data_IF_466594750079
#
_entry.id   IF_466594750079
#
_cell.length_a   1.000
_cell.length_b   1.000
_cell.length_c   1.000
_cell.angle_alpha   90.00
_cell.angle_beta   90.00
_cell.angle_gamma   90.00
#
_symmetry.space_group_name_H-M   'P 1'
#
loop_
_entity.id
_entity.type
_entity.pdbx_description
1 polymer ?
#
# COMPACT_ATOMS: atom_id res chain seq x y z
N UNK A 1 -8.41 -22.01 30.03
CA UNK A 1 -9.27 -22.40 29.35
C UNK A 1 -8.54 -22.41 27.96
N UNK A 2 -9.04 -23.32 26.95
CA UNK A 2 -7.98 -23.58 25.49
C UNK A 2 -8.51 -22.28 24.55
N UNK A 3 -7.13 -21.84 24.59
CA UNK A 3 -7.01 -20.81 23.21
C UNK A 3 -8.23 -21.41 22.00
N UNK A 4 -8.58 -19.71 21.83
CA UNK A 4 -9.87 -20.35 20.69
C UNK A 4 -8.99 -20.52 19.41
N UNK A 5 -9.74 -20.93 18.11
CA UNK A 5 -8.64 -20.71 16.94
C UNK A 5 -8.43 -19.91 16.33
N UNK A 6 -9.27 -18.64 16.59
CA UNK A 6 -9.27 -17.31 16.26
C UNK A 6 -8.07 -16.90 16.75
N UNK A 7 -7.54 -17.03 18.25
CA UNK A 7 -6.09 -16.43 18.51
C UNK A 7 -5.34 -16.91 18.78
N UNK A 8 -5.27 -18.74 18.38
CA UNK A 8 -3.95 -19.70 17.43
C UNK A 8 -3.72 -18.54 16.38
N UNK A 9 -4.34 -18.61 15.11
CA UNK A 9 -4.01 -18.04 14.08
C UNK A 9 -3.84 -16.42 14.04
N UNK A 10 -4.51 -15.66 15.54
CA UNK A 10 -4.22 -14.35 15.14
C UNK A 10 -2.55 -14.18 15.60
N UNK A 11 -1.88 -15.57 16.65
CA UNK A 11 -0.47 -15.52 17.01
C UNK A 11 0.33 -15.87 15.66
N UNK A 12 0.03 -16.83 15.03
CA UNK A 12 0.78 -17.43 13.44
C UNK A 12 0.69 -16.20 12.89
N UNK A 13 -0.20 -15.29 12.68
CA UNK A 13 -0.77 -14.49 11.63
C UNK A 13 0.60 -12.96 12.22
N UNK A 14 0.76 -12.56 13.53
CA UNK A 14 1.47 -11.36 13.95
C UNK A 14 3.16 -11.82 13.86
N UNK A 15 3.35 -13.38 14.35
CA UNK A 15 4.27 -13.89 13.54
C UNK A 15 5.11 -13.94 12.22
N UNK A 16 3.80 -13.38 11.15
CA UNK A 16 3.92 -13.39 10.09
C UNK A 16 4.17 -15.15 9.31
N UNK A 17 3.54 -16.24 10.29
CA UNK A 17 3.44 -17.75 9.63
C UNK A 17 2.37 -18.05 8.89
N UNK A 18 1.85 -17.34 8.26
CA UNK A 18 0.72 -17.04 7.28
C UNK A 18 0.03 -18.36 6.82
N UNK A 19 1.32 -18.85 6.28
CA UNK A 19 0.58 -20.68 5.60
C UNK A 19 -0.33 -21.15 7.11
N UNK A 20 0.85 -21.60 8.34
CA UNK A 20 0.60 -22.04 9.63
C UNK A 20 -1.05 -21.11 10.32
N UNK A 21 -1.06 -20.00 9.91
CA UNK A 21 -2.42 -19.25 10.85
C UNK A 21 -3.54 -19.76 9.55
N UNK A 22 -3.44 -19.78 8.52
CA UNK A 22 -4.84 -19.87 7.60
C UNK A 22 -5.73 -21.17 7.92
N UNK A 23 -5.44 -22.21 8.09
CA UNK A 23 -6.55 -23.47 9.03
C UNK A 23 -6.94 -22.89 9.92
N UNK A 24 -5.80 -22.57 10.72
CA UNK A 24 -7.14 -21.70 12.44
C UNK A 24 -8.27 -20.58 11.61
N UNK A 25 -8.01 -19.67 10.65
CA UNK A 25 -9.07 -18.76 10.49
C UNK A 25 -10.00 -19.26 9.71
N UNK A 26 -10.01 -19.99 8.54
CA UNK A 26 -10.68 -21.29 7.87
C UNK A 26 -11.49 -22.09 8.78
N UNK A 27 -11.06 -22.68 9.69
CA UNK A 27 -11.99 -23.20 11.05
C UNK A 27 -12.77 -22.45 11.53
N UNK A 28 -12.38 -20.98 11.94
CA UNK A 28 -13.04 -19.77 12.74
C UNK A 28 -14.26 -19.57 11.80
N UNK A 29 -14.51 -19.27 10.37
CA UNK A 29 -15.08 -18.87 9.54
C UNK A 29 -16.20 -20.19 8.98
N UNK A 30 -16.05 -21.11 9.56
CA UNK A 30 -16.99 -22.18 9.82
C UNK A 30 -18.25 -22.08 10.85
N UNK A 31 -17.61 -21.86 11.89
CA UNK A 31 -18.41 -21.30 12.72
C UNK A 31 -19.38 -19.77 12.77
N UNK A 32 -18.49 -18.80 11.81
CA UNK A 32 -19.40 -17.68 11.73
C UNK A 32 -18.27 -17.20 10.48
N UNK A 33 -19.25 -17.48 9.44
CA UNK A 33 -19.01 -17.21 7.91
C UNK A 33 -18.84 -15.63 7.41
N UNK A 34 -19.23 -14.60 8.84
CA UNK A 34 -19.50 -13.10 8.40
C UNK A 34 -18.49 -12.05 9.00
N UNK A 35 -18.02 -13.25 10.19
CA UNK A 35 -16.62 -12.50 11.33
C UNK A 35 -15.88 -11.34 10.12
N UNK A 36 -16.31 -10.26 10.08
CA UNK A 36 -15.39 -9.26 9.08
C UNK A 36 -13.68 -9.05 9.88
N UNK A 37 -13.44 -9.60 10.81
CA UNK A 37 -12.06 -9.54 11.54
C UNK A 37 -11.39 -11.01 11.16
N UNK A 38 -11.83 -12.05 11.00
CA UNK A 38 -11.26 -13.39 10.35
C UNK A 38 -11.30 -13.44 8.60
N UNK A 39 -12.35 -12.54 8.35
CA UNK A 39 -12.43 -12.89 6.67
C UNK A 39 -11.68 -11.37 6.15
N UNK A 40 -10.72 -10.65 7.13
CA UNK A 40 -10.51 -9.86 6.65
C UNK A 40 -8.66 -10.28 7.06
N UNK A 41 -8.73 -10.91 8.24
CA UNK A 41 -7.38 -11.79 8.63
C UNK A 41 -6.55 -13.02 6.79
N UNK A 42 -7.86 -13.78 6.70
CA UNK A 42 -7.81 -14.84 5.42
C UNK A 42 -7.68 -13.68 4.14
N UNK A 43 -7.84 -12.91 4.06
CA UNK A 43 -8.10 -12.22 2.68
C UNK A 43 -6.55 -11.72 2.89
N UNK A 44 -5.50 -10.81 4.09
CA UNK A 44 -4.72 -10.24 4.10
C UNK A 44 -3.59 -11.78 3.71
N UNK A 45 -3.90 -12.98 4.56
CA UNK A 45 -3.02 -14.17 4.38
C UNK A 45 -2.82 -14.67 2.92
N UNK A 46 -3.62 -14.63 2.21
CA UNK A 46 -3.86 -14.69 0.86
C UNK A 46 -3.27 -13.94 -0.07
N UNK A 47 -3.35 -12.71 0.31
CA UNK A 47 -2.61 -11.47 -0.31
C UNK A 47 -1.14 -11.57 -0.48
N UNK A 48 -0.81 -12.12 1.38
CA UNK A 48 0.58 -11.90 1.58
C UNK A 48 1.84 -13.09 0.44
N UNK A 49 0.56 -14.31 0.32
CA UNK A 49 0.35 -16.01 0.17
C UNK A 49 0.70 -15.56 -1.40
N UNK A 50 0.35 -14.28 -2.46
CA UNK A 50 0.16 -13.93 -3.46
C UNK A 50 -0.87 -15.09 -4.43
N UNK A 51 -1.90 -15.39 -3.91
CA UNK A 51 -2.83 -16.32 -4.01
C UNK A 51 -4.51 -15.34 -4.10
N UNK A 52 -3.94 -14.21 -5.51
CA UNK A 52 -5.03 -13.01 -5.74
C UNK A 52 -6.33 -13.34 -5.74
N UNK A 53 -6.55 -14.29 -6.67
CA UNK A 53 -8.05 -14.55 -6.79
C UNK A 53 -8.84 -15.11 -5.57
N UNK A 54 -8.02 -15.20 -4.44
CA UNK A 54 -8.82 -15.75 -3.11
C UNK A 54 -8.66 -14.28 -2.53
N UNK A 55 -7.36 -14.06 -2.24
CA UNK A 55 -7.94 -12.56 -1.63
C UNK A 55 -9.05 -11.36 -2.19
N UNK A 56 -9.12 -11.52 -3.08
CA UNK A 56 -10.11 -10.58 -3.93
C UNK A 56 -11.53 -11.31 -3.65
N UNK A 57 -11.91 -12.63 -3.22
CA UNK A 57 -12.99 -13.24 -3.25
C UNK A 57 -13.45 -12.67 -1.73
N UNK A 58 -12.53 -12.70 -0.75
CA UNK A 58 -12.17 -12.39 0.67
C UNK A 58 -12.38 -10.65 0.79
N UNK A 59 -12.02 -9.72 0.06
CA UNK A 59 -12.39 -8.30 0.08
C UNK A 59 -13.48 -7.73 -0.82
N UNK A 60 -13.71 -9.06 -1.54
CA UNK A 60 -14.73 -8.53 -2.44
C UNK A 60 -15.79 -8.70 -1.40
N UNK A 61 -15.94 -9.27 -0.25
CA UNK A 61 -17.09 -10.38 0.50
C UNK A 61 -16.72 -8.86 2.11
N UNK A 62 -15.80 -8.38 1.85
CA UNK A 62 -15.84 -7.44 2.82
C UNK A 62 -15.94 -5.98 2.66
N UNK A 63 -16.16 -5.63 1.85
CA UNK A 63 -16.87 -4.62 0.93
C UNK A 63 -18.11 -4.45 0.51
N UNK A 64 -18.75 -6.08 0.26
CA UNK A 64 -20.02 -6.03 -0.03
C UNK A 64 -20.54 -5.94 1.53
N UNK A 65 -20.00 -6.92 2.56
CA UNK A 65 -20.51 -6.61 4.13
C UNK A 65 -20.82 -5.43 4.61
N UNK A 66 -19.86 -4.18 4.12
CA UNK A 66 -19.35 -3.03 4.79
C UNK A 66 -18.64 -1.55 3.90
N UNK A 67 -19.71 -1.89 3.09
CA UNK A 67 -20.31 -0.82 1.82
C UNK A 67 -19.59 0.51 2.31
N UNK A 68 -19.46 1.06 3.22
CA UNK A 68 -19.10 2.29 3.87
C UNK A 68 -17.92 2.34 4.56
N UNK A 69 -16.95 1.27 4.64
CA UNK A 69 -15.60 1.28 5.45
C UNK A 69 -14.63 1.06 4.01
N UNK A 70 -13.99 2.05 3.74
CA UNK A 70 -12.68 2.60 3.18
C UNK A 70 -11.28 1.93 3.20
N UNK A 71 -11.16 1.26 4.43
CA UNK A 71 -10.24 0.29 4.15
C UNK A 71 -10.41 -0.62 3.33
N UNK A 72 -11.81 -1.21 3.28
CA UNK A 72 -12.45 -2.42 2.46
C UNK A 72 -12.19 -2.75 0.67
N UNK A 73 -12.85 -0.64 0.45
CA UNK A 73 -12.31 -0.54 -0.90
C UNK A 73 -10.93 -0.38 -0.99
N UNK A 74 -10.33 0.21 -0.23
CA UNK A 74 -8.73 0.31 -0.55
C UNK A 74 -7.44 -1.11 -0.73
N UNK A 75 -7.78 -1.79 0.43
CA UNK A 75 -7.23 -3.74 0.10
C UNK A 75 -8.11 -4.21 -1.14
N UNK A 76 -9.07 -4.03 -1.33
CA UNK A 76 -9.66 -4.66 -2.97
C UNK A 76 -9.21 -3.96 -3.71
N UNK A 77 -8.89 -2.77 -3.43
CA UNK A 77 -8.03 -1.97 -5.09
C UNK A 77 -6.38 -2.06 -4.95
N UNK A 78 -6.39 -2.76 -4.04
CA UNK A 78 -4.63 -3.18 -3.97
C UNK A 78 -4.83 -4.19 -4.45
N UNK A 79 -5.09 -5.44 -3.95
CA UNK A 79 -5.65 -6.66 -4.02
C UNK A 79 -5.51 -6.77 -5.84
N UNK A 80 -6.60 -6.03 -5.86
CA UNK A 80 -6.68 -6.46 -8.05
C UNK A 80 -5.94 -5.57 -8.65
N UNK A 81 -5.00 -4.58 -8.21
CA UNK A 81 -4.12 -3.83 -8.93
C UNK A 81 -2.65 -4.99 -8.47
N UNK A 82 -2.10 -5.84 -7.41
CA UNK A 82 -1.42 -6.63 -7.32
C UNK A 82 -1.93 -7.98 -8.55
N UNK A 83 -3.13 -8.26 -8.70
CA UNK A 83 -3.78 -9.14 -9.86
C UNK A 83 -3.62 -8.62 -11.18
N UNK A 84 -3.69 -7.29 -11.66
CA UNK A 84 -3.52 -6.88 -13.13
C UNK A 84 -1.88 -6.90 -13.06
N UNK A 85 -1.08 -6.32 -11.99
CA UNK A 85 0.61 -6.48 -12.30
C UNK A 85 1.22 -8.01 -12.54
N UNK A 86 0.45 -8.94 -12.01
CA UNK A 86 1.20 -10.33 -12.38
C UNK A 86 0.47 -11.04 -13.84
N UNK A 87 -1.03 -10.35 -14.15
CA UNK A 87 -1.61 -10.81 -15.71
C UNK A 87 -0.84 -10.03 -16.68
N UNK A 88 -1.73 -11.06 -17.92
CA UNK A 88 -1.30 -10.40 -18.91
C UNK A 88 -1.76 -9.08 -19.26
N UNK A 89 -0.88 -8.20 -20.44
CA UNK A 89 -2.02 -7.25 -20.90
C UNK A 89 -3.07 -6.53 -20.99
N UNK A 90 -3.98 -7.69 -21.57
CA UNK A 90 -4.99 -7.66 -21.74
C UNK A 90 -5.70 -7.79 -20.95
N UNK A 91 -5.97 -8.86 -19.79
CA UNK A 91 -6.72 -8.93 -18.55
C UNK A 91 -6.47 -7.67 -17.54
N UNK A 92 -4.74 -7.07 -17.64
CA UNK A 92 -4.41 -5.95 -16.40
C UNK A 92 -5.53 -4.73 -16.96
N UNK A 93 -5.56 -4.55 -18.39
CA UNK A 93 -6.30 -3.53 -18.99
C UNK A 93 -7.88 -3.57 -18.33
N UNK A 94 -8.30 -4.56 -18.46
CA UNK A 94 -9.57 -4.60 -17.97
C UNK A 94 -9.86 -4.31 -16.59
N UNK A 95 -8.33 -4.43 -15.68
CA UNK A 95 -8.71 -3.96 -13.99
C UNK A 95 -8.91 -2.80 -13.63
N UNK A 96 -8.26 -2.23 -14.77
CA UNK A 96 -7.63 -0.57 -14.34
C UNK A 96 -8.14 0.57 -14.15
N UNK A 97 -9.65 0.44 -14.66
CA UNK A 97 -11.03 1.00 -14.35
C UNK A 97 -11.52 0.81 -12.42
N UNK A 98 -11.91 -0.39 -12.14
CA UNK A 98 -12.03 -1.09 -10.88
C UNK A 98 -11.14 -0.63 -9.95
N UNK A 99 -9.54 -0.81 -10.46
CA UNK A 99 -8.49 -0.52 -9.49
C UNK A 99 -8.84 1.15 -8.91
N UNK A 100 -8.72 1.87 -9.89
CA UNK A 100 -9.30 3.60 -9.54
C UNK A 100 -10.29 3.82 -8.77
N UNK A 101 -11.52 3.14 -9.21
CA UNK A 101 -13.24 3.44 -8.82
C UNK A 101 -12.68 2.86 -7.26
N UNK A 102 -12.21 1.71 -6.75
CA UNK A 102 -11.98 1.08 -5.12
C UNK A 102 -10.84 2.08 -4.65
N UNK A 103 -10.10 2.85 -5.20
CA UNK A 103 -8.92 3.62 -4.40
C UNK A 103 -9.86 5.28 -4.56
N UNK A 104 -10.85 5.47 -4.68
CA UNK A 104 -11.52 6.74 -5.22
C UNK A 104 -12.40 6.38 -4.09
N UNK A 105 -13.30 5.27 -4.20
CA UNK A 105 -13.97 5.43 -3.16
C UNK A 105 -13.93 4.97 -1.88
N UNK A 106 -12.56 4.40 -1.94
CA UNK A 106 -11.72 4.84 -0.23
C UNK A 106 -11.88 5.75 0.32
N UNK A 107 -11.38 6.79 -1.02
CA UNK A 107 -10.86 8.60 -0.76
C UNK A 107 -12.54 8.90 -0.72
N UNK A 108 -13.67 8.96 -1.68
CA UNK A 108 -14.81 9.42 -0.87
C UNK A 108 -15.36 9.04 0.48
N UNK A 109 -15.08 7.55 0.64
CA UNK A 109 -15.60 7.35 2.29
C UNK A 109 -14.68 8.06 3.28
N UNK A 110 -13.43 7.93 3.41
CA UNK A 110 -12.60 8.56 3.81
C UNK A 110 -11.59 10.06 3.36
N UNK A 111 -12.22 10.62 3.44
CA UNK A 111 -11.29 12.32 2.83
C UNK A 111 -9.49 11.84 3.53
N UNK A 112 -9.28 11.69 4.90
CA UNK A 112 -7.60 11.37 5.44
C UNK A 112 -7.24 9.90 4.52
N UNK A 113 -7.84 9.50 3.95
CA UNK A 113 -7.47 8.29 3.46
C UNK A 113 -5.91 8.60 2.60
N UNK A 114 -4.62 7.85 3.31
CA UNK A 114 -3.33 8.41 2.80
C UNK A 114 -2.92 7.59 1.93
N UNK A 115 -3.30 6.24 2.19
CA UNK A 115 -2.19 5.07 1.29
C UNK A 115 -3.55 5.12 0.33
N UNK A 116 -4.88 5.19 0.20
CA UNK A 116 -5.62 5.03 -1.33
C UNK A 116 -5.03 6.23 -2.43
N UNK A 117 -4.45 7.57 -1.69
CA UNK A 117 -4.09 8.47 -2.68
C UNK A 117 -2.42 8.06 -2.89
N UNK A 118 -1.76 7.50 -2.04
CA UNK A 118 -0.59 7.03 -2.45
C UNK A 118 -0.53 6.03 -4.02
N UNK A 119 -1.78 5.16 -3.39
CA UNK A 119 -1.54 4.17 -4.84
C UNK A 119 -2.67 4.52 -6.14
N UNK A 120 -3.03 5.87 -5.89
CA UNK A 120 -3.58 6.52 -6.80
C UNK A 120 -2.27 7.22 -7.47
N UNK A 121 -1.17 7.69 -6.71
CA UNK A 121 0.10 8.31 -6.95
C UNK A 121 0.43 7.25 -8.20
N UNK A 122 0.80 6.03 -7.58
CA UNK A 122 1.70 4.96 -8.21
C UNK A 122 0.80 4.84 -9.39
N UNK A 123 -0.46 4.18 -9.09
CA UNK A 123 -1.27 4.35 -10.27
C UNK A 123 -0.54 4.70 -11.95
N UNK A 124 -1.30 6.47 -11.79
CA UNK A 124 -1.13 7.06 -12.50
C UNK A 124 0.38 7.32 -13.03
N UNK A 125 1.13 7.13 -12.34
CA UNK A 125 2.94 6.73 -12.71
C UNK A 125 2.97 5.43 -13.54
N UNK A 126 2.16 4.82 -13.23
CA UNK A 126 2.86 3.40 -13.83
C UNK A 126 2.29 3.02 -14.73
N UNK A 127 1.00 3.53 -15.67
CA UNK A 127 0.09 3.32 -16.65
C UNK A 127 0.96 4.45 -17.75
N UNK A 128 1.09 3.50 -18.53
CA UNK A 128 1.14 3.97 -20.06
C UNK A 128 -0.07 5.39 -20.25
N UNK A 129 0.60 6.51 -20.89
CA UNK A 129 -0.44 7.74 -21.04
C UNK A 129 -1.95 7.67 -21.65
N UNK A 130 -1.18 6.71 -22.95
CA UNK A 130 -2.60 6.14 -23.33
C UNK A 130 -3.71 5.12 -23.21
N UNK A 131 -3.79 4.45 -21.65
CA UNK A 131 -4.51 4.04 -21.26
C UNK A 131 -4.36 4.59 -19.57
N UNK A 132 -4.24 5.83 -19.96
CA UNK A 132 -4.45 6.97 -18.55
C UNK A 132 -3.95 7.46 -17.51
N UNK A 133 -2.55 6.70 -17.99
CA UNK A 133 -1.17 7.33 -17.16
C UNK A 133 -1.11 9.06 -17.11
N UNK A 134 -0.70 9.28 -15.88
CA UNK A 134 -0.47 11.15 -16.14
C UNK A 134 -0.14 11.01 -15.30
N UNK A 135 1.23 12.20 -14.84
CA UNK A 135 2.10 12.82 -14.01
C UNK A 135 0.73 13.94 -12.98
N UNK A 136 0.57 14.57 -14.11
CA UNK A 136 -0.63 15.82 -13.41
C UNK A 136 -1.42 15.05 -12.41
N UNK A 137 -2.10 13.68 -12.95
CA UNK A 137 -3.39 13.20 -11.86
C UNK A 137 -2.70 12.49 -10.85
N UNK A 138 -0.92 11.91 -11.03
CA UNK A 138 -0.73 11.66 -9.93
C UNK A 138 0.26 12.94 -8.81
N UNK A 139 0.21 13.97 -9.41
CA UNK A 139 0.53 15.42 -8.54
C UNK A 139 -0.34 15.72 -7.89
N UNK A 140 -1.76 15.78 -8.58
CA UNK A 140 -3.16 16.01 -7.95
C UNK A 140 -3.21 15.41 -6.61
N UNK A 141 -3.03 14.16 -6.36
CA UNK A 141 -3.31 13.08 -5.31
C UNK A 141 -2.52 13.21 -4.35
N UNK A 142 -1.13 13.52 -4.97
CA UNK A 142 0.26 13.72 -4.04
C UNK A 142 -0.16 15.11 -3.53
N UNK A 143 -0.80 16.27 -4.11
CA UNK A 143 -0.67 17.55 -3.27
C UNK A 143 -2.14 17.30 -2.30
N UNK A 144 -3.18 16.96 -2.62
CA UNK A 144 -3.92 17.02 -1.17
C UNK A 144 -3.42 16.22 0.02
N UNK A 145 -1.79 15.27 -0.42
CA UNK A 145 -1.70 15.27 0.97
C UNK A 145 -1.36 15.84 2.06
N UNK A 146 -0.74 17.04 1.66
CA UNK A 146 -0.13 18.06 2.18
C UNK A 146 -0.69 18.61 3.16
N UNK A 147 -2.10 18.43 3.01
CA UNK A 147 -3.40 18.90 4.34
C UNK A 147 -3.49 17.74 5.54
N UNK A 148 -3.26 16.32 5.14
CA UNK A 148 -3.62 14.98 5.66
C UNK A 148 -2.24 14.92 6.28
N UNK A 149 -1.10 14.73 5.57
CA UNK A 149 0.30 14.42 6.13
C UNK A 149 1.39 14.60 5.34
N UNK A 150 1.98 15.68 5.76
CA UNK A 150 3.09 16.23 4.99
C UNK A 150 4.20 15.47 4.65
N UNK A 151 4.45 14.59 5.51
CA UNK A 151 5.56 13.50 5.45
C UNK A 151 5.42 12.77 3.94
N UNK A 152 3.90 11.76 3.83
CA UNK A 152 3.61 11.35 3.29
C UNK A 152 3.65 12.07 1.56
N UNK A 153 3.07 13.35 2.16
CA UNK A 153 3.16 14.23 0.42
C UNK A 153 4.41 14.61 -0.04
N UNK A 154 5.88 14.53 0.77
CA UNK A 154 6.78 14.68 0.30
C UNK A 154 7.48 13.55 0.23
N UNK A 155 7.00 12.68 0.55
CA UNK A 155 7.52 10.87 -0.39
C UNK A 155 6.77 10.76 -1.49
N UNK A 156 5.62 10.94 -1.45
CA UNK A 156 4.98 10.93 -2.80
C UNK A 156 5.40 11.84 -3.99
N UNK A 157 5.68 13.06 -3.58
CA UNK A 157 6.59 14.00 -4.27
C UNK A 157 7.88 13.23 -4.76
N UNK A 158 8.64 13.23 -4.09
CA UNK A 158 9.96 12.47 -4.04
C UNK A 158 9.44 11.28 -5.59
N UNK A 159 8.64 10.36 -5.18
CA UNK A 159 8.39 9.42 -6.01
C UNK A 159 8.16 9.70 -7.25
N UNK A 160 7.47 10.70 -7.22
CA UNK A 160 7.09 11.24 -8.73
C UNK A 160 8.13 11.99 -9.49
N UNK A 161 9.17 12.79 -8.77
CA UNK A 161 10.23 13.15 -9.32
C UNK A 161 11.45 12.23 -9.41
N UNK A 162 11.56 11.04 -8.80
CA UNK A 162 12.22 9.87 -9.08
C UNK A 162 11.57 9.20 -10.27
N UNK A 163 10.22 8.81 -10.58
CA UNK A 163 10.25 8.27 -11.59
C UNK A 163 10.13 8.88 -13.12
N UNK A 164 10.52 10.43 -12.92
CA UNK A 164 10.47 11.32 -14.00
C UNK A 164 12.38 11.48 -14.11
N UNK A 165 13.05 10.60 -13.38
CA UNK A 165 14.51 10.69 -13.23
C UNK A 165 15.22 11.96 -12.78
N UNK A 166 14.16 12.76 -12.07
CA UNK A 166 14.43 13.94 -11.37
C UNK A 166 15.12 14.20 -10.45
N UNK A 167 16.27 13.08 -10.26
CA UNK A 167 17.07 12.37 -9.26
C UNK A 167 16.88 13.84 -8.22
N UNK A 168 17.64 14.93 -8.54
CA UNK A 168 18.29 16.37 -7.83
C UNK A 168 16.53 16.86 -6.96
N UNK A 169 15.60 16.95 -7.55
CA UNK A 169 14.35 17.24 -7.37
C UNK A 169 13.73 15.68 -5.93
N UNK A 170 13.63 14.47 -6.62
CA UNK A 170 13.62 13.80 -5.44
C UNK A 170 14.01 13.79 -4.79
N UNK A 171 15.47 14.10 -4.43
CA UNK A 171 16.29 14.38 -3.18
C UNK A 171 15.66 15.29 -2.71
N UNK A 172 15.50 16.59 -2.55
CA UNK A 172 14.61 17.66 -1.99
C UNK A 172 14.00 16.93 -1.12
N UNK A 173 13.07 16.32 -1.96
CA UNK A 173 11.52 16.04 -1.38
C UNK A 173 11.64 14.95 -0.36
N UNK A 174 12.31 13.77 -0.86
CA UNK A 174 12.66 12.84 0.51
C UNK A 174 13.45 13.49 1.82
N UNK A 175 14.27 14.79 0.95
CA UNK A 175 15.06 14.58 2.17
C UNK A 175 14.03 15.77 3.23
N UNK A 176 13.04 16.32 2.86
CA UNK A 176 12.16 17.15 3.20
C UNK A 176 11.04 16.06 4.39
N UNK A 177 10.55 15.42 3.53
CA UNK A 177 9.92 13.88 4.59
C UNK A 177 11.04 13.78 5.69
N UNK A 178 12.40 13.52 5.31
CA UNK A 178 13.03 13.01 6.57
C UNK A 178 13.34 13.90 7.69
N UNK A 179 12.89 15.31 7.57
CA UNK A 179 13.78 16.79 8.48
C UNK A 179 12.18 16.43 9.34
N UNK A 180 11.17 16.64 8.76
CA UNK A 180 10.02 16.48 9.41
C UNK A 180 9.94 15.52 10.26
N UNK A 181 9.79 13.79 9.38
CA UNK A 181 9.69 12.79 9.99
C UNK A 181 10.38 12.52 11.07
N UNK A 182 12.02 12.09 11.25
CA UNK A 182 12.78 12.20 12.20
C UNK A 182 12.47 10.46 12.35
N UNK A 183 12.04 9.77 11.66
CA UNK A 183 11.69 8.35 12.08
C UNK A 183 12.28 7.48 11.30
N UNK A 184 12.62 5.93 11.78
CA UNK A 184 12.96 5.40 11.23
C UNK A 184 12.46 4.80 9.76
N UNK A 185 11.44 4.97 9.75
CA UNK A 185 10.52 5.28 8.18
C UNK A 185 10.74 6.01 6.91
N UNK A 186 11.29 7.28 7.73
CA UNK A 186 11.98 8.38 6.64
C UNK A 186 13.54 8.10 6.60
N UNK A 187 14.03 7.92 7.42
CA UNK A 187 14.93 7.38 7.65
C UNK A 187 15.27 6.39 6.42
N UNK A 188 14.21 5.37 6.37
CA UNK A 188 15.01 4.27 5.71
C UNK A 188 14.81 4.83 4.19
N UNK A 189 13.62 5.06 3.57
CA UNK A 189 13.09 5.73 2.97
C UNK A 189 14.37 7.00 1.67
N UNK A 190 14.93 7.72 2.64
CA UNK A 190 16.04 8.13 2.03
C UNK A 190 17.47 7.65 1.77
N UNK A 191 17.68 7.07 3.03
CA UNK A 191 18.60 5.83 3.15
C UNK A 191 18.38 4.79 1.58
N UNK A 192 17.51 4.64 1.23
CA UNK A 192 17.37 3.13 0.28
C UNK A 192 17.47 4.19 -0.62
N UNK A 193 17.37 5.51 -1.27
CA UNK A 193 16.84 6.32 -2.66
C UNK A 193 18.61 6.91 -2.60
N UNK A 194 19.46 7.10 -1.41
CA UNK A 194 20.48 7.31 -1.51
C UNK A 194 21.32 5.93 -2.08
N UNK A 195 21.30 4.58 -1.65
CA UNK A 195 22.33 3.28 -1.65
C UNK A 195 21.45 3.16 -2.77
N UNK A 196 20.34 2.93 -3.21
CA UNK A 196 19.91 2.21 -4.23
C UNK A 196 19.57 2.85 -5.47
N UNK A 197 19.34 3.82 -5.26
CA UNK A 197 18.58 4.68 -6.84
C UNK A 197 19.92 5.27 -7.47
N UNK A 198 20.81 6.55 -6.40
CA UNK A 198 21.68 7.21 -6.32
C UNK A 198 22.80 6.17 -6.58
N UNK A 199 22.68 5.59 -6.04
CA UNK A 199 24.05 4.59 -5.81
C UNK A 199 25.63 5.42 -5.76
N UNK A 200 24.69 6.20 -3.94
CA UNK A 200 25.62 7.11 -3.55
C UNK A 200 26.09 6.46 -1.97
N UNK A 201 27.18 6.18 -1.85
CA UNK A 201 27.33 5.43 -0.45
C UNK A 201 28.05 6.30 0.92
N UNK A 202 28.28 7.32 0.19
CA UNK A 202 28.91 8.38 0.60
C UNK A 202 27.52 9.14 1.43
N UNK A 203 26.77 9.63 0.57
CA UNK A 203 25.42 10.32 1.32
C UNK A 203 24.51 9.22 1.69
N UNK A 204 25.01 7.89 1.69
CA UNK A 204 23.84 6.84 2.82
C UNK A 204 24.35 6.85 3.82
N UNK A 205 26.13 7.11 4.17
CA UNK A 205 26.90 6.84 5.18
C UNK A 205 26.96 8.27 5.80
N UNK A 206 26.75 9.50 5.63
CA UNK A 206 26.62 10.51 6.03
C UNK A 206 25.37 10.58 6.94
N UNK A 207 23.90 10.42 5.86
CA UNK A 207 22.75 9.93 6.79
C UNK A 207 22.49 9.54 7.72
N UNK A 208 22.96 7.88 7.87
CA UNK A 208 23.51 7.12 8.86
C UNK A 208 23.82 7.90 9.91
N UNK A 209 24.89 8.15 9.77
CA UNK A 209 25.29 9.27 11.20
C UNK A 209 24.84 10.51 11.50
N UNK A 210 23.76 10.67 10.77
CA UNK A 210 22.88 12.10 11.15
C UNK A 210 21.96 11.13 12.25
N UNK A 211 21.27 10.06 11.62
CA UNK A 211 20.75 9.68 12.21
C UNK A 211 20.64 9.17 13.84
N UNK A 212 21.81 8.50 13.86
CA UNK A 212 22.49 7.87 14.86
C UNK A 212 22.77 8.85 15.78
N UNK A 213 23.10 10.27 15.37
CA UNK A 213 23.61 10.89 16.66
C UNK A 213 21.94 11.65 17.22
N UNK A 214 21.37 11.37 17.01
CA UNK A 214 19.70 11.73 17.65
C UNK A 214 19.37 10.68 18.90
#
# INVERSE_FOLDING_TARGET
MAQSDFDKGKTLFDDKEFAKALPFFEKDLTRDNDNLVTIECVGDIYGHLKKWEKALFYYTKLKTLKPRNADYWYKYGGVLGMKAKNANKFAALGMISDIKVAFEKAIALNPKHIDARYALVELYLQLPGIIGGSERKARKYSDQLLSISPIDAYFSKGRIEEYSNNYGKAEIQYRKAFDIGKSATSFQKLYDFYGNILKNQQKALALKKEFDAK
#
